data_IF_365790056707
#
_entry.id   IF_365790056707
#
_cell.length_a   1.000
_cell.length_b   1.000
_cell.length_c   1.000
_cell.angle_alpha   90.00
_cell.angle_beta   90.00
_cell.angle_gamma   90.00
#
_symmetry.space_group_name_H-M   'P 1'
#
loop_
_entity.id
_entity.type
_entity.pdbx_description
1 polymer ?
2 non-polymer ?
3 water ?
#
# COMPACT_ATOMS: atom_id res chain seq x y z
N UNK A 2 8.99 -10.38 24.39
CA UNK A 2 7.68 -9.64 24.28
C UNK A 2 7.08 -9.81 22.88
N UNK A 3 5.79 -9.55 22.76
CA UNK A 3 5.10 -9.52 21.45
C UNK A 3 5.06 -8.07 20.97
N UNK A 4 5.23 -7.83 19.69
CA UNK A 4 4.93 -6.48 19.13
C UNK A 4 3.65 -6.60 18.31
N UNK A 5 2.64 -5.82 18.65
CA UNK A 5 1.33 -5.84 17.97
C UNK A 5 1.11 -4.56 17.19
N UNK A 6 0.78 -4.68 15.92
CA UNK A 6 0.53 -3.51 15.05
C UNK A 6 -0.92 -3.55 14.57
N UNK A 7 -1.68 -2.49 14.81
CA UNK A 7 -3.07 -2.41 14.28
C UNK A 7 -3.16 -1.31 13.24
N UNK A 8 -4.02 -1.52 12.25
CA UNK A 8 -4.20 -0.56 11.14
C UNK A 8 -5.67 -0.25 10.93
N UNK A 9 -6.60 -0.90 11.66
CA UNK A 9 -8.03 -0.63 11.40
C UNK A 9 -8.37 0.85 11.64
N UNK A 10 -9.25 1.39 10.83
CA UNK A 10 -9.78 2.76 11.05
C UNK A 10 -11.23 2.69 11.53
N UNK A 11 -11.71 1.53 11.96
CA UNK A 11 -13.15 1.36 12.28
C UNK A 11 -13.34 1.26 13.79
N UNK A 12 -12.31 1.57 14.58
CA UNK A 12 -12.43 1.73 16.04
C UNK A 12 -12.87 0.49 16.77
N UNK A 13 -13.70 0.67 17.81
CA UNK A 13 -14.14 -0.44 18.70
C UNK A 13 -14.85 -1.56 17.93
N UNK A 14 -15.42 -1.28 16.76
CA UNK A 14 -16.13 -2.32 15.97
C UNK A 14 -15.16 -3.19 15.15
N UNK A 15 -13.87 -2.88 15.15
CA UNK A 15 -12.91 -3.52 14.21
C UNK A 15 -12.97 -5.05 14.29
N UNK A 16 -13.08 -5.69 13.14
CA UNK A 16 -12.99 -7.17 13.07
C UNK A 16 -11.54 -7.63 13.27
N UNK A 17 -10.55 -6.91 12.71
CA UNK A 17 -9.11 -7.27 12.83
C UNK A 17 -8.64 -7.12 14.27
N UNK A 18 -9.08 -6.07 14.95
CA UNK A 18 -8.73 -5.88 16.38
C UNK A 18 -9.26 -7.08 17.17
N UNK A 19 -10.47 -7.53 16.86
CA UNK A 19 -11.11 -8.63 17.62
C UNK A 19 -10.34 -9.93 17.36
N UNK A 20 -9.90 -10.18 16.13
CA UNK A 20 -9.13 -11.41 15.82
C UNK A 20 -7.77 -11.31 16.48
N UNK A 21 -7.11 -10.15 16.33
CA UNK A 21 -5.79 -9.93 16.98
C UNK A 21 -5.92 -10.06 18.50
N UNK A 22 -7.05 -9.64 19.06
CA UNK A 22 -7.26 -9.77 20.53
C UNK A 22 -7.21 -11.25 20.91
N UNK A 23 -7.75 -12.12 20.07
CA UNK A 23 -7.76 -13.58 20.37
C UNK A 23 -6.34 -14.14 20.33
N UNK A 24 -5.55 -13.67 19.35
CA UNK A 24 -4.14 -14.09 19.27
C UNK A 24 -3.45 -13.60 20.53
N UNK A 25 -3.62 -12.33 20.87
CA UNK A 25 -2.91 -11.73 22.04
C UNK A 25 -3.30 -12.46 23.34
N UNK A 26 -4.59 -12.80 23.49
CA UNK A 26 -5.07 -13.49 24.73
C UNK A 26 -4.29 -14.80 24.94
N UNK A 27 -4.07 -15.58 23.87
CA UNK A 27 -3.35 -16.87 23.95
C UNK A 27 -1.88 -16.57 24.21
N UNK A 28 -1.34 -15.55 23.58
CA UNK A 28 0.06 -15.14 23.85
C UNK A 28 0.21 -14.87 25.35
N UNK A 29 -0.67 -14.07 25.91
CA UNK A 29 -0.58 -13.68 27.34
C UNK A 29 -0.76 -14.94 28.21
N UNK A 30 -1.51 -15.92 27.74
CA UNK A 30 -1.82 -17.10 28.58
C UNK A 30 -0.66 -18.10 28.64
N UNK A 31 0.16 -18.24 27.58
CA UNK A 31 1.18 -19.32 27.55
C UNK A 31 2.59 -18.81 27.23
N UNK A 32 2.78 -17.56 26.83
CA UNK A 32 4.13 -17.10 26.43
C UNK A 32 5.07 -16.98 27.63
N UNK A 33 6.35 -17.40 27.50
CA UNK A 33 7.35 -17.20 28.56
C UNK A 33 7.48 -15.73 28.97
N UNK A 34 7.41 -14.80 28.03
CA UNK A 34 7.35 -13.35 28.29
C UNK A 34 6.01 -12.85 27.72
N UNK A 35 4.94 -12.79 28.54
CA UNK A 35 3.61 -12.44 28.05
C UNK A 35 3.46 -10.94 27.77
N UNK A 36 4.53 -10.17 27.92
CA UNK A 36 4.54 -8.72 27.66
C UNK A 36 4.09 -8.45 26.22
N UNK A 37 3.36 -7.36 26.00
CA UNK A 37 2.95 -6.91 24.65
C UNK A 37 3.26 -5.42 24.49
N UNK A 38 3.90 -5.05 23.39
CA UNK A 38 4.09 -3.63 22.97
C UNK A 38 3.16 -3.39 21.79
N UNK A 39 2.43 -2.29 21.79
CA UNK A 39 1.43 -2.09 20.73
C UNK A 39 1.56 -0.72 20.05
N UNK A 40 1.21 -0.70 18.77
CA UNK A 40 1.19 0.54 17.96
C UNK A 40 -0.07 0.45 17.12
N UNK A 41 -0.91 1.49 17.15
CA UNK A 41 -2.18 1.52 16.39
C UNK A 41 -2.05 2.62 15.35
N UNK A 42 -1.65 2.26 14.14
CA UNK A 42 -1.48 3.25 13.03
C UNK A 42 -2.83 3.83 12.60
N UNK A 43 -3.93 3.10 12.78
CA UNK A 43 -5.25 3.62 12.37
C UNK A 43 -5.71 4.76 13.26
N UNK A 44 -5.39 4.69 14.55
CA UNK A 44 -5.73 5.78 15.51
C UNK A 44 -4.63 6.85 15.54
N UNK A 45 -3.37 6.45 15.33
CA UNK A 45 -2.20 7.34 15.50
C UNK A 45 -1.30 7.21 14.28
N UNK A 46 -1.78 7.57 13.08
CA UNK A 46 -1.02 7.31 11.86
C UNK A 46 0.29 8.11 11.84
N UNK A 47 1.28 7.61 11.11
CA UNK A 47 2.54 8.34 10.86
C UNK A 47 2.25 9.49 9.91
N UNK A 48 2.97 10.63 10.04
CA UNK A 48 2.74 11.77 9.16
C UNK A 48 2.98 11.41 7.68
N UNK A 49 2.19 12.01 6.77
CA UNK A 49 2.30 11.73 5.31
C UNK A 49 3.63 12.28 4.75
N UNK A 50 4.31 13.13 5.50
CA UNK A 50 5.48 13.89 4.98
C UNK A 50 6.82 13.29 5.43
N UNK A 51 6.85 12.41 6.42
CA UNK A 51 8.11 11.89 7.05
C UNK A 51 8.90 11.04 6.06
N UNK A 52 8.24 10.17 5.29
CA UNK A 52 8.96 9.21 4.42
C UNK A 52 9.83 9.99 3.41
N UNK A 53 9.25 10.93 2.69
CA UNK A 53 10.04 11.70 1.68
C UNK A 53 11.24 12.39 2.36
N UNK A 54 11.05 12.94 3.56
CA UNK A 54 12.14 13.57 4.35
C UNK A 54 13.23 12.54 4.72
N UNK A 55 12.84 11.33 5.11
CA UNK A 55 13.83 10.29 5.47
C UNK A 55 14.59 9.88 4.22
N UNK A 56 13.88 9.67 3.11
CA UNK A 56 14.51 9.21 1.85
C UNK A 56 15.59 10.24 1.45
N UNK A 57 15.27 11.51 1.41
CA UNK A 57 16.23 12.59 1.06
C UNK A 57 17.47 12.48 1.95
N UNK A 58 17.28 12.28 3.24
CA UNK A 58 18.37 12.26 4.24
C UNK A 58 19.17 10.95 4.15
N UNK A 59 18.54 9.86 3.72
CA UNK A 59 19.13 8.49 3.74
C UNK A 59 20.53 8.52 3.11
N UNK A 61 22.57 10.81 2.74
CA UNK A 61 23.44 12.02 2.74
C UNK A 61 24.32 11.99 3.99
N UNK A 62 25.52 12.63 3.97
CA UNK A 62 26.33 12.76 5.17
C UNK A 62 25.44 13.39 6.23
N UNK A 63 25.36 12.80 7.44
CA UNK A 63 24.60 13.42 8.53
C UNK A 63 25.16 14.81 8.80
N UNK A 64 24.80 15.41 9.93
CA UNK A 64 25.30 16.76 10.33
C UNK A 64 24.74 17.81 9.37
N UNK A 65 24.69 17.50 8.06
CA UNK A 65 24.14 18.42 7.03
C UNK A 65 22.62 18.27 6.97
N UNK A 66 22.10 17.13 7.42
CA UNK A 66 20.63 16.87 7.40
C UNK A 66 19.90 18.06 8.03
N UNK A 67 18.75 18.43 7.47
CA UNK A 67 17.89 19.50 8.01
C UNK A 67 17.00 18.94 9.11
N UNK A 68 16.42 19.81 9.97
CA UNK A 68 15.57 19.38 11.07
C UNK A 68 14.56 18.28 10.71
N UNK A 69 13.82 18.47 9.61
CA UNK A 69 12.74 17.55 9.22
C UNK A 69 13.34 16.19 8.84
N UNK A 70 14.55 16.20 8.28
CA UNK A 70 15.27 14.98 7.85
C UNK A 70 15.78 14.24 9.09
N UNK A 71 16.32 14.98 10.06
CA UNK A 71 16.78 14.36 11.33
C UNK A 71 15.60 13.75 12.08
N UNK A 72 14.50 14.49 12.17
CA UNK A 72 13.28 13.98 12.83
C UNK A 72 12.79 12.74 12.09
N UNK A 73 12.77 12.77 10.76
CA UNK A 73 12.23 11.65 9.95
C UNK A 73 13.05 10.38 10.22
N UNK A 74 14.38 10.45 10.17
CA UNK A 74 15.20 9.23 10.39
C UNK A 74 15.21 8.82 11.87
N UNK A 75 15.10 9.76 12.79
CA UNK A 75 14.98 9.40 14.23
C UNK A 75 13.69 8.61 14.47
N UNK A 76 12.58 9.03 13.89
CA UNK A 76 11.33 8.26 14.00
C UNK A 76 11.50 6.87 13.36
N UNK A 77 12.15 6.76 12.20
CA UNK A 77 12.36 5.46 11.53
C UNK A 77 13.18 4.53 12.44
N UNK A 78 14.20 5.08 13.12
CA UNK A 78 15.01 4.28 14.07
C UNK A 78 14.16 3.79 15.24
N UNK A 79 13.30 4.64 15.74
CA UNK A 79 12.44 4.24 16.88
C UNK A 79 11.53 3.08 16.46
N UNK A 80 10.99 3.14 15.24
CA UNK A 80 10.07 2.08 14.74
C UNK A 80 10.81 0.75 14.56
N UNK A 81 12.01 0.77 14.00
CA UNK A 81 12.83 -0.45 13.85
C UNK A 81 13.16 -0.99 15.24
N UNK A 82 13.51 -0.10 16.17
CA UNK A 82 13.81 -0.52 17.57
C UNK A 82 12.63 -1.34 18.12
N UNK A 83 11.39 -0.92 17.87
CA UNK A 83 10.18 -1.64 18.37
C UNK A 83 10.13 -3.05 17.81
N UNK A 84 10.41 -3.22 16.52
CA UNK A 84 10.35 -4.55 15.87
C UNK A 84 11.49 -5.44 16.36
N UNK A 85 12.72 -4.91 16.45
CA UNK A 85 13.92 -5.75 16.77
C UNK A 85 13.89 -6.14 18.26
N UNK A 86 13.16 -5.38 19.07
CA UNK A 86 13.00 -5.67 20.50
C UNK A 86 12.03 -6.85 20.70
N UNK A 87 11.28 -7.26 19.66
CA UNK A 87 10.20 -8.24 19.85
C UNK A 87 10.68 -9.65 19.46
N UNK A 88 10.30 -10.65 20.24
CA UNK A 88 10.58 -12.05 19.87
C UNK A 88 9.58 -12.52 18.82
N UNK A 89 8.44 -11.87 18.72
CA UNK A 89 7.34 -12.29 17.83
C UNK A 89 6.49 -11.09 17.45
N UNK A 90 5.83 -11.16 16.30
CA UNK A 90 5.01 -10.04 15.80
C UNK A 90 3.55 -10.45 15.60
N UNK A 91 2.64 -9.52 15.87
CA UNK A 91 1.20 -9.66 15.56
C UNK A 91 0.81 -8.45 14.72
N UNK A 92 0.48 -8.66 13.43
CA UNK A 92 0.19 -7.56 12.50
C UNK A 92 -1.25 -7.69 12.05
N UNK A 93 -2.01 -6.61 12.12
CA UNK A 93 -3.45 -6.61 11.75
C UNK A 93 -3.63 -5.66 10.58
N UNK A 94 -4.18 -6.14 9.46
CA UNK A 94 -4.34 -5.31 8.25
C UNK A 94 -5.60 -5.70 7.52
N UNK A 95 -6.72 -4.94 7.68
CA UNK A 95 -7.91 -5.17 6.88
C UNK A 95 -7.66 -4.88 5.40
N UNK A 96 -8.46 -5.46 4.51
CA UNK A 96 -8.46 -5.07 3.09
C UNK A 96 -9.30 -3.81 2.89
N UNK A 97 -8.71 -2.77 2.31
CA UNK A 97 -9.39 -1.47 2.09
C UNK A 97 -9.19 -1.07 0.63
N UNK A 98 -10.26 -1.02 -0.14
CA UNK A 98 -10.20 -0.61 -1.56
C UNK A 98 -9.23 -1.52 -2.34
N UNK A 99 -9.32 -2.85 -2.15
CA UNK A 99 -8.63 -3.87 -2.96
C UNK A 99 -7.11 -3.78 -2.74
N UNK A 100 -6.66 -2.96 -1.79
CA UNK A 100 -5.22 -2.73 -1.67
C UNK A 100 -4.70 -2.60 -0.26
N UNK A 101 -3.42 -2.26 -0.17
CA UNK A 101 -2.69 -2.16 1.12
C UNK A 101 -3.24 -0.99 1.94
N UNK A 102 -3.28 -1.15 3.25
CA UNK A 102 -3.60 -0.02 4.14
C UNK A 102 -2.61 1.12 3.85
N UNK A 103 -3.11 2.34 3.66
CA UNK A 103 -2.23 3.53 3.48
C UNK A 103 -1.30 3.66 4.67
N UNK A 104 -1.77 3.26 5.86
CA UNK A 104 -1.02 3.43 7.11
C UNK A 104 0.09 2.37 7.21
N UNK A 105 -0.22 1.15 6.77
CA UNK A 105 0.79 0.06 6.81
C UNK A 105 1.90 0.39 5.80
N UNK A 106 1.53 0.88 4.61
CA UNK A 106 2.53 1.18 3.56
C UNK A 106 3.45 2.27 4.12
N UNK A 107 2.86 3.31 4.70
CA UNK A 107 3.66 4.44 5.25
C UNK A 107 4.67 3.89 6.27
N UNK A 108 4.21 3.02 7.16
CA UNK A 108 5.06 2.42 8.21
C UNK A 108 6.21 1.63 7.59
N UNK A 109 5.90 0.68 6.70
CA UNK A 109 6.97 -0.10 6.01
C UNK A 109 7.93 0.82 5.25
N UNK A 110 7.41 1.82 4.53
CA UNK A 110 8.26 2.76 3.76
C UNK A 110 9.27 3.42 4.68
N UNK A 111 8.79 3.90 5.82
CA UNK A 111 9.70 4.61 6.77
C UNK A 111 10.68 3.63 7.41
N UNK A 112 10.21 2.45 7.81
CA UNK A 112 11.13 1.43 8.38
C UNK A 112 12.31 1.23 7.43
N UNK A 113 12.02 1.12 6.13
CA UNK A 113 13.08 0.74 5.15
C UNK A 113 14.06 1.88 4.90
N UNK A 114 13.90 3.04 5.53
CA UNK A 114 14.86 4.17 5.42
C UNK A 114 15.94 4.01 6.50
N UNK A 115 15.67 3.19 7.52
CA UNK A 115 16.66 2.95 8.60
C UNK A 115 17.76 2.05 8.04
N UNK A 116 19.04 2.34 8.39
CA UNK A 116 20.16 1.53 7.91
C UNK A 116 20.05 0.02 8.19
N UNK A 117 19.42 -0.37 9.29
CA UNK A 117 19.33 -1.81 9.65
C UNK A 117 18.36 -2.53 8.73
N UNK A 118 17.53 -1.79 7.99
CA UNK A 118 16.46 -2.37 7.13
C UNK A 118 16.68 -1.95 5.68
N UNK A 119 17.84 -1.39 5.37
CA UNK A 119 18.16 -0.91 4.02
C UNK A 119 18.37 -2.08 3.06
N UNK A 120 18.24 -1.82 1.75
CA UNK A 120 18.52 -2.80 0.68
C UNK A 120 19.96 -3.34 0.79
N UNK A 121 20.14 -4.65 0.60
CA UNK A 121 21.46 -5.30 0.67
C UNK A 121 21.93 -5.48 2.11
N UNK A 122 21.01 -5.38 3.07
CA UNK A 122 21.34 -5.73 4.46
C UNK A 122 20.61 -7.03 4.79
N UNK A 123 21.12 -7.82 5.73
CA UNK A 123 20.37 -9.00 6.23
C UNK A 123 19.25 -8.52 7.15
N UNK A 124 18.07 -9.12 7.06
CA UNK A 124 16.91 -8.72 7.88
C UNK A 124 17.29 -8.90 9.34
N UNK A 125 17.12 -7.85 10.15
CA UNK A 125 17.31 -7.97 11.60
C UNK A 125 16.16 -8.77 12.24
N UNK A 126 15.16 -9.21 11.47
CA UNK A 126 14.02 -10.01 11.99
C UNK A 126 14.04 -11.46 11.48
N UNK A 127 15.08 -11.88 10.75
CA UNK A 127 15.04 -13.17 10.04
C UNK A 127 14.79 -14.33 11.03
N UNK A 128 13.87 -15.23 10.68
CA UNK A 128 13.58 -16.46 11.44
C UNK A 128 12.57 -16.22 12.53
N UNK A 129 12.19 -14.96 12.79
CA UNK A 129 11.26 -14.68 13.91
C UNK A 129 9.83 -14.95 13.46
N UNK A 130 8.95 -15.38 14.38
CA UNK A 130 7.58 -15.72 14.01
C UNK A 130 6.70 -14.48 14.00
N UNK A 131 5.76 -14.46 13.06
CA UNK A 131 4.79 -13.36 12.97
C UNK A 131 3.42 -13.93 12.61
N UNK A 132 2.36 -13.40 13.23
CA UNK A 132 0.98 -13.74 12.80
C UNK A 132 0.43 -12.51 12.10
N UNK A 133 -0.09 -12.70 10.89
CA UNK A 133 -0.76 -11.65 10.13
C UNK A 133 -2.25 -11.89 10.17
N UNK A 134 -2.99 -10.94 10.72
CA UNK A 134 -4.47 -11.01 10.77
C UNK A 134 -5.02 -10.08 9.68
N UNK A 135 -5.88 -10.60 8.81
CA UNK A 135 -6.56 -9.74 7.81
C UNK A 135 -8.06 -10.04 7.82
N UNK A 136 -8.83 -9.15 7.23
CA UNK A 136 -10.30 -9.34 7.07
C UNK A 136 -10.73 -8.72 5.77
N UNK A 137 -11.77 -9.28 5.19
CA UNK A 137 -12.32 -8.79 3.92
C UNK A 137 -13.82 -8.79 4.04
N UNK A 138 -14.47 -7.80 3.40
CA UNK A 138 -15.94 -7.75 3.36
C UNK A 138 -16.54 -8.87 2.55
N UNK A 139 -15.88 -9.24 1.45
CA UNK A 139 -16.37 -10.29 0.56
C UNK A 139 -15.54 -11.57 0.61
N UNK A 140 -15.65 -12.39 -0.43
CA UNK A 140 -14.95 -13.69 -0.56
C UNK A 140 -14.02 -13.62 -1.78
N UNK A 141 -12.74 -13.94 -1.61
CA UNK A 141 -11.71 -13.67 -2.62
C UNK A 141 -10.92 -14.93 -3.04
N UNK A 142 -11.32 -16.12 -2.61
CA UNK A 142 -10.56 -17.34 -2.96
C UNK A 142 -10.68 -17.72 -4.43
N UNK A 143 -9.97 -18.76 -4.86
CA UNK A 143 -10.01 -19.18 -6.26
C UNK A 143 -11.44 -19.57 -6.67
N UNK A 144 -11.84 -19.20 -7.88
CA UNK A 144 -13.18 -19.50 -8.41
C UNK A 144 -14.15 -18.36 -8.18
N UNK A 145 -13.84 -17.48 -7.22
CA UNK A 145 -14.73 -16.35 -6.90
C UNK A 145 -14.56 -15.22 -7.92
N UNK A 146 -15.57 -14.35 -8.08
CA UNK A 146 -15.45 -13.13 -8.89
C UNK A 146 -14.40 -12.12 -8.35
N UNK A 147 -13.91 -12.34 -7.14
CA UNK A 147 -12.87 -11.45 -6.54
C UNK A 147 -11.50 -12.14 -6.48
N UNK A 148 -11.33 -13.27 -7.15
CA UNK A 148 -10.01 -13.92 -7.27
C UNK A 148 -9.01 -12.91 -7.87
N UNK A 149 -7.91 -12.66 -7.17
CA UNK A 149 -6.89 -11.71 -7.60
C UNK A 149 -7.20 -10.26 -7.26
N UNK A 150 -8.35 -9.98 -6.63
CA UNK A 150 -8.76 -8.59 -6.31
C UNK A 150 -8.20 -8.12 -4.97
N UNK A 151 -7.63 -9.02 -4.18
CA UNK A 151 -6.89 -8.59 -2.97
C UNK A 151 -5.43 -8.36 -3.37
N UNK A 152 -5.08 -7.11 -3.64
CA UNK A 152 -3.72 -6.72 -4.06
C UNK A 152 -2.82 -6.49 -2.85
N UNK A 153 -3.36 -6.54 -1.63
CA UNK A 153 -2.60 -6.32 -0.38
C UNK A 153 -1.87 -7.56 0.10
N UNK A 154 -2.57 -8.68 0.16
CA UNK A 154 -2.05 -9.92 0.81
C UNK A 154 -0.70 -10.34 0.22
N UNK A 155 -0.55 -10.33 -1.12
CA UNK A 155 0.72 -10.71 -1.75
C UNK A 155 1.87 -9.79 -1.36
N UNK A 156 1.60 -8.48 -1.25
CA UNK A 156 2.63 -7.50 -0.90
C UNK A 156 3.04 -7.69 0.55
N UNK A 157 2.05 -7.94 1.41
CA UNK A 157 2.34 -8.18 2.85
C UNK A 157 3.14 -9.46 2.98
N UNK A 158 2.77 -10.50 2.22
CA UNK A 158 3.54 -11.76 2.25
C UNK A 158 4.95 -11.50 1.70
N UNK A 159 5.06 -10.61 0.72
CA UNK A 159 6.38 -10.29 0.13
C UNK A 159 7.29 -9.61 1.18
N UNK A 160 6.79 -8.56 1.83
CA UNK A 160 7.65 -7.79 2.76
C UNK A 160 7.93 -8.66 3.99
N UNK A 161 6.88 -9.19 4.59
CA UNK A 161 7.01 -9.91 5.87
C UNK A 161 7.80 -11.20 5.67
N UNK A 162 7.48 -11.98 4.65
CA UNK A 162 8.06 -13.31 4.45
C UNK A 162 9.34 -13.25 3.61
N UNK A 163 9.28 -12.65 2.41
CA UNK A 163 10.43 -12.67 1.47
C UNK A 163 11.49 -11.64 1.82
N UNK A 164 11.15 -10.42 2.26
CA UNK A 164 12.19 -9.40 2.56
C UNK A 164 12.68 -9.56 4.00
N UNK A 165 11.78 -9.53 4.97
CA UNK A 165 12.17 -9.61 6.41
C UNK A 165 12.43 -11.06 6.86
N UNK A 166 12.00 -12.03 6.08
CA UNK A 166 12.26 -13.48 6.31
C UNK A 166 11.61 -13.90 7.63
N UNK A 167 10.44 -13.34 7.95
CA UNK A 167 9.65 -13.84 9.10
C UNK A 167 9.03 -15.20 8.77
N UNK A 168 8.81 -16.02 9.78
CA UNK A 168 8.02 -17.26 9.66
C UNK A 168 6.57 -16.83 9.84
N UNK A 169 5.82 -16.69 8.76
CA UNK A 169 4.52 -15.99 8.77
C UNK A 169 3.38 -16.99 8.89
N UNK A 170 2.47 -16.74 9.80
CA UNK A 170 1.17 -17.44 9.88
C UNK A 170 0.11 -16.41 9.51
N UNK A 171 -0.79 -16.74 8.60
CA UNK A 171 -1.86 -15.79 8.19
C UNK A 171 -3.22 -16.29 8.66
N UNK A 172 -3.99 -15.44 9.29
CA UNK A 172 -5.38 -15.74 9.70
C UNK A 172 -6.24 -14.72 8.95
N UNK A 173 -7.12 -15.21 8.10
CA UNK A 173 -7.91 -14.29 7.25
C UNK A 173 -9.40 -14.53 7.45
N UNK A 174 -10.13 -13.47 7.85
CA UNK A 174 -11.59 -13.61 8.03
C UNK A 174 -12.28 -12.93 6.86
N UNK A 175 -12.98 -13.69 6.04
CA UNK A 175 -13.71 -13.12 4.89
C UNK A 175 -15.19 -12.88 5.25
N UNK A 176 -15.95 -12.31 4.32
CA UNK A 176 -17.41 -12.16 4.45
C UNK A 176 -17.82 -11.31 5.67
N UNK A 177 -17.02 -10.32 6.05
CA UNK A 177 -17.32 -9.45 7.21
C UNK A 177 -18.42 -8.43 6.90
N UNK A 178 -18.78 -8.24 5.63
CA UNK A 178 -19.88 -7.32 5.27
C UNK A 178 -21.18 -8.10 5.08
N UNK A 179 -21.19 -9.41 5.32
CA UNK A 179 -22.46 -10.19 5.29
C UNK A 179 -23.30 -9.71 6.48
N UNK A 180 -24.57 -9.40 6.27
CA UNK A 180 -25.43 -8.85 7.35
C UNK A 180 -25.36 -7.33 7.33
N UNK A 181 -24.50 -6.76 6.47
CA UNK A 181 -24.35 -5.28 6.35
C UNK A 181 -24.76 -4.87 4.95
N UNK A 182 -24.08 -5.41 3.93
CA UNK A 182 -24.47 -5.20 2.52
C UNK A 182 -25.53 -6.22 2.14
N UNK A 183 -26.80 -5.80 1.90
CA UNK A 183 -27.87 -6.71 1.49
C UNK A 183 -27.52 -7.62 0.29
N UNK A 184 -26.67 -7.14 -0.62
CA UNK A 184 -26.22 -7.92 -1.79
C UNK A 184 -25.54 -9.24 -1.35
N UNK A 185 -24.98 -9.31 -0.13
CA UNK A 185 -24.26 -10.54 0.32
C UNK A 185 -25.16 -11.50 1.11
N UNK A 186 -26.48 -11.33 1.15
CA UNK A 186 -27.37 -12.12 2.05
C UNK A 186 -27.28 -13.63 1.76
N UNK A 187 -27.00 -14.03 0.53
CA UNK A 187 -26.89 -15.46 0.17
C UNK A 187 -25.74 -16.11 0.96
N UNK A 188 -24.81 -15.31 1.52
CA UNK A 188 -23.63 -15.82 2.23
C UNK A 188 -23.85 -15.92 3.72
N UNK A 189 -25.04 -15.62 4.22
CA UNK A 189 -25.26 -15.52 5.69
C UNK A 189 -24.78 -16.76 6.44
N UNK A 190 -25.21 -17.95 6.04
CA UNK A 190 -24.81 -19.18 6.81
C UNK A 190 -23.31 -19.41 6.69
N UNK A 191 -22.76 -19.31 5.46
CA UNK A 191 -21.30 -19.48 5.23
C UNK A 191 -20.52 -18.52 6.11
N UNK A 192 -20.95 -17.26 6.17
CA UNK A 192 -20.22 -16.20 6.92
C UNK A 192 -20.14 -16.56 8.39
N UNK A 193 -21.19 -17.11 8.97
CA UNK A 193 -21.16 -17.50 10.40
C UNK A 193 -20.17 -18.66 10.63
N UNK A 194 -20.11 -19.66 9.74
CA UNK A 194 -19.14 -20.77 9.89
C UNK A 194 -17.72 -20.22 9.78
N UNK A 195 -17.49 -19.30 8.83
CA UNK A 195 -16.15 -18.66 8.66
C UNK A 195 -15.79 -17.90 9.95
N UNK A 196 -16.73 -17.16 10.55
CA UNK A 196 -16.38 -16.40 11.76
C UNK A 196 -15.92 -17.35 12.86
N UNK A 197 -16.67 -18.43 13.06
CA UNK A 197 -16.37 -19.37 14.17
C UNK A 197 -15.04 -20.04 13.89
N UNK A 198 -14.83 -20.47 12.64
CA UNK A 198 -13.59 -21.19 12.28
C UNK A 198 -12.40 -20.26 12.44
N UNK A 199 -12.52 -19.01 11.95
CA UNK A 199 -11.38 -18.05 11.95
C UNK A 199 -11.07 -17.61 13.38
N UNK A 200 -12.09 -17.48 14.24
CA UNK A 200 -11.83 -17.14 15.66
C UNK A 200 -10.98 -18.25 16.31
N UNK A 201 -11.26 -19.51 16.00
CA UNK A 201 -10.47 -20.64 16.55
C UNK A 201 -9.06 -20.60 15.93
N UNK A 202 -8.95 -20.27 14.66
CA UNK A 202 -7.61 -20.19 14.02
C UNK A 202 -6.78 -19.11 14.74
N UNK A 203 -7.41 -18.01 15.10
CA UNK A 203 -6.69 -16.91 15.79
C UNK A 203 -6.18 -17.40 17.15
N UNK A 204 -7.04 -18.11 17.90
CA UNK A 204 -6.61 -18.69 19.19
C UNK A 204 -5.44 -19.64 18.93
N UNK A 205 -5.61 -20.55 17.98
CA UNK A 205 -4.57 -21.52 17.60
C UNK A 205 -3.26 -20.80 17.25
N UNK A 206 -3.35 -19.71 16.49
CA UNK A 206 -2.14 -18.95 16.08
C UNK A 206 -1.43 -18.39 17.30
N UNK A 207 -2.17 -17.89 18.28
CA UNK A 207 -1.56 -17.33 19.51
C UNK A 207 -0.86 -18.41 20.32
N UNK A 208 -1.46 -19.58 20.42
CA UNK A 208 -0.86 -20.70 21.19
C UNK A 208 0.43 -21.14 20.50
N UNK A 209 0.43 -21.17 19.17
CA UNK A 209 1.65 -21.59 18.43
C UNK A 209 2.73 -20.52 18.55
N UNK A 210 2.33 -19.25 18.46
CA UNK A 210 3.31 -18.15 18.59
C UNK A 210 3.98 -18.21 19.96
N UNK A 211 3.20 -18.52 20.99
CA UNK A 211 3.69 -18.54 22.38
C UNK A 211 4.69 -19.69 22.59
N UNK A 212 4.54 -20.78 21.87
CA UNK A 212 5.36 -22.00 22.04
C UNK A 212 6.59 -22.02 21.12
N UNK A 213 6.77 -21.01 20.26
CA UNK A 213 7.77 -21.12 19.16
C UNK A 213 9.18 -21.33 19.72
N UNK A 214 9.53 -20.64 20.81
CA UNK A 214 10.91 -20.75 21.36
C UNK A 214 11.19 -22.18 21.80
N UNK A 215 10.31 -22.79 22.57
CA UNK A 215 10.49 -24.20 22.97
C UNK A 215 10.53 -25.09 21.75
N UNK A 216 9.66 -24.85 20.76
CA UNK A 216 9.59 -25.68 19.55
C UNK A 216 10.96 -25.61 18.85
N UNK A 217 11.53 -24.42 18.76
CA UNK A 217 12.85 -24.22 18.11
C UNK A 217 13.93 -24.99 18.88
N UNK A 218 13.95 -24.85 20.20
CA UNK A 218 14.93 -25.55 21.05
C UNK A 218 14.76 -27.07 20.97
N UNK A 219 13.56 -27.57 20.67
CA UNK A 219 13.30 -29.03 20.60
C UNK A 219 13.80 -29.60 19.27
N UNK A 220 14.03 -28.74 18.27
CA UNK A 220 14.50 -29.19 16.92
C UNK A 220 15.96 -29.66 16.97
N UNK A 221 16.25 -30.82 16.40
CA UNK A 221 17.65 -31.31 16.32
C UNK A 221 18.12 -31.38 14.86
N UNK A 222 17.19 -31.37 13.92
CA UNK A 222 17.54 -31.50 12.48
C UNK A 222 17.93 -30.13 11.93
N UNK A 223 19.19 -29.96 11.58
CA UNK A 223 19.70 -28.66 11.11
C UNK A 223 20.33 -28.82 9.73
N UNK A 224 19.98 -29.88 8.99
CA UNK A 224 20.36 -30.02 7.56
C UNK A 224 21.89 -30.03 7.45
N UNK A 225 22.55 -30.70 8.38
CA UNK A 225 24.01 -30.92 8.25
C UNK A 225 24.24 -31.98 7.19
N UNK A 226 25.36 -31.90 6.47
CA UNK A 226 25.70 -32.87 5.42
C UNK A 226 25.95 -34.27 6.01
N UNK A 227 25.77 -35.33 5.22
CA UNK A 227 26.09 -36.72 5.60
C UNK A 227 26.04 -37.69 4.38
N UNK B 2 -9.77 19.89 -20.69
CA UNK B 2 -8.55 20.05 -19.90
C UNK B 2 -7.95 18.67 -19.59
N UNK B 3 -6.65 18.63 -19.32
CA UNK B 3 -5.98 17.41 -18.83
C UNK B 3 -5.89 17.51 -17.31
N UNK B 4 -6.11 16.41 -16.61
CA UNK B 4 -5.80 16.34 -15.16
C UNK B 4 -4.53 15.50 -15.03
N UNK B 5 -3.51 16.04 -14.37
CA UNK B 5 -2.19 15.37 -14.21
C UNK B 5 -1.91 15.14 -12.73
N UNK B 6 -1.60 13.90 -12.37
CA UNK B 6 -1.30 13.51 -10.97
C UNK B 6 0.12 12.99 -10.94
N UNK B 7 0.95 13.59 -10.10
CA UNK B 7 2.32 13.07 -9.84
C UNK B 7 2.41 12.52 -8.41
N UNK B 8 3.31 11.58 -8.18
CA UNK B 8 3.49 10.96 -6.83
C UNK B 8 4.97 10.84 -6.47
N UNK B 9 5.89 11.16 -7.40
CA UNK B 9 7.33 10.96 -7.11
C UNK B 9 7.71 11.78 -5.89
N UNK B 10 8.57 11.23 -5.06
CA UNK B 10 9.18 11.98 -3.92
C UNK B 10 10.63 12.38 -4.25
N UNK B 11 11.05 12.30 -5.51
CA UNK B 11 12.48 12.48 -5.90
C UNK B 11 12.70 13.83 -6.61
N UNK B 12 11.67 14.67 -6.63
CA UNK B 12 11.75 16.06 -7.12
C UNK B 12 12.22 16.16 -8.56
N UNK B 13 13.23 17.02 -8.80
CA UNK B 13 13.78 17.32 -10.15
C UNK B 13 14.36 16.07 -10.80
N UNK B 14 14.70 15.06 -10.02
CA UNK B 14 15.37 13.85 -10.57
C UNK B 14 14.34 12.81 -11.03
N UNK B 15 13.05 13.07 -10.85
CA UNK B 15 11.99 12.04 -11.08
C UNK B 15 11.95 11.55 -12.53
N UNK B 16 11.93 10.23 -12.70
CA UNK B 16 11.79 9.58 -14.02
C UNK B 16 10.33 9.57 -14.44
N UNK B 17 9.40 9.38 -13.48
CA UNK B 17 7.96 9.38 -13.81
C UNK B 17 7.56 10.79 -14.26
N UNK B 18 8.05 11.85 -13.60
CA UNK B 18 7.71 13.23 -14.01
C UNK B 18 8.22 13.44 -15.44
N UNK B 19 9.43 12.97 -15.73
CA UNK B 19 10.04 13.07 -17.07
C UNK B 19 9.19 12.34 -18.10
N UNK B 20 8.78 11.08 -17.86
CA UNK B 20 7.98 10.32 -18.84
C UNK B 20 6.62 11.01 -19.02
N UNK B 21 6.01 11.42 -17.91
CA UNK B 21 4.70 12.10 -17.96
C UNK B 21 4.85 13.44 -18.71
N UNK B 22 5.97 14.09 -18.55
CA UNK B 22 6.25 15.34 -19.30
C UNK B 22 6.11 15.09 -20.80
N UNK B 23 6.48 13.90 -21.26
CA UNK B 23 6.43 13.60 -22.70
C UNK B 23 4.98 13.53 -23.14
N UNK B 24 4.11 13.00 -22.30
CA UNK B 24 2.66 12.94 -22.60
C UNK B 24 2.07 14.37 -22.55
N UNK B 25 2.40 15.14 -21.52
CA UNK B 25 1.79 16.48 -21.33
C UNK B 25 2.21 17.40 -22.50
N UNK B 26 3.43 17.26 -23.00
CA UNK B 26 3.95 18.12 -24.11
C UNK B 26 3.05 17.97 -25.32
N UNK B 27 2.63 16.73 -25.63
CA UNK B 27 1.74 16.47 -26.78
C UNK B 27 0.40 17.12 -26.52
N UNK B 28 -0.10 17.01 -25.28
CA UNK B 28 -1.39 17.63 -24.91
C UNK B 28 -1.32 19.16 -25.19
N UNK B 29 -0.30 19.80 -24.66
CA UNK B 29 -0.20 21.28 -24.73
C UNK B 29 0.15 21.72 -26.17
N UNK B 30 0.78 20.84 -26.94
CA UNK B 30 1.14 21.16 -28.35
C UNK B 30 -0.04 20.97 -29.30
N UNK B 31 -1.02 20.13 -28.99
CA UNK B 31 -2.00 19.75 -30.03
C UNK B 31 -3.44 19.66 -29.54
N UNK B 32 -3.74 19.60 -28.24
CA UNK B 32 -5.14 19.45 -27.83
C UNK B 32 -5.88 20.79 -27.99
N UNK B 33 -7.16 20.75 -28.44
CA UNK B 33 -7.97 21.97 -28.59
C UNK B 33 -8.08 22.75 -27.27
N UNK B 34 -8.15 22.04 -26.14
CA UNK B 34 -8.05 22.64 -24.80
C UNK B 34 -6.74 22.15 -24.16
N UNK B 35 -5.62 22.88 -24.35
CA UNK B 35 -4.31 22.45 -23.86
C UNK B 35 -4.10 22.84 -22.39
N UNK B 36 -5.16 23.27 -21.71
CA UNK B 36 -5.11 23.56 -20.25
C UNK B 36 -4.83 22.26 -19.49
N UNK B 37 -4.03 22.39 -18.44
CA UNK B 37 -3.65 21.23 -17.60
C UNK B 37 -3.90 21.61 -16.15
N UNK B 38 -4.66 20.78 -15.42
CA UNK B 38 -4.77 20.91 -13.95
C UNK B 38 -3.84 19.86 -13.32
N UNK B 39 -3.01 20.27 -12.36
CA UNK B 39 -1.99 19.34 -11.83
C UNK B 39 -2.11 19.22 -10.32
N UNK B 40 -1.87 18.01 -9.82
CA UNK B 40 -1.77 17.79 -8.37
C UNK B 40 -0.53 16.96 -8.17
N UNK B 41 0.35 17.38 -7.27
CA UNK B 41 1.60 16.65 -6.97
C UNK B 41 1.53 16.12 -5.54
N UNK B 42 1.10 14.88 -5.38
CA UNK B 42 0.95 14.28 -4.03
C UNK B 42 2.32 14.04 -3.41
N UNK B 43 3.35 13.82 -4.22
CA UNK B 43 4.72 13.63 -3.69
C UNK B 43 5.22 14.86 -2.95
N UNK B 44 4.92 16.05 -3.47
CA UNK B 44 5.33 17.34 -2.85
C UNK B 44 4.27 17.83 -1.87
N UNK B 45 3.00 17.65 -2.18
CA UNK B 45 1.88 18.14 -1.32
C UNK B 45 0.99 16.96 -0.96
N UNK B 46 1.47 16.03 -0.13
CA UNK B 46 0.67 14.84 0.18
C UNK B 46 -0.60 15.19 0.95
N UNK B 47 -1.65 14.44 0.74
CA UNK B 47 -2.86 14.57 1.60
C UNK B 47 -2.50 14.15 3.02
N UNK B 48 -3.16 14.72 4.04
CA UNK B 48 -2.91 14.35 5.43
C UNK B 48 -3.20 12.86 5.72
N UNK B 49 -2.41 12.25 6.58
CA UNK B 49 -2.56 10.83 6.97
C UNK B 49 -3.85 10.58 7.76
N UNK B 50 -4.54 11.65 8.20
CA UNK B 50 -5.76 11.57 9.07
C UNK B 50 -7.07 11.76 8.30
N UNK B 51 -7.02 12.26 7.06
CA UNK B 51 -8.27 12.73 6.41
C UNK B 51 -9.14 11.53 6.02
N UNK B 52 -8.56 10.43 5.53
CA UNK B 52 -9.36 9.27 5.07
C UNK B 52 -10.20 8.73 6.23
N UNK B 53 -9.58 8.43 7.35
CA UNK B 53 -10.31 7.90 8.52
C UNK B 53 -11.43 8.86 8.94
N UNK B 54 -11.19 10.16 8.82
CA UNK B 54 -12.19 11.17 9.20
C UNK B 54 -13.38 11.16 8.23
N UNK B 55 -13.14 10.98 6.93
CA UNK B 55 -14.20 10.89 5.92
C UNK B 55 -15.05 9.63 6.13
N UNK B 56 -14.38 8.50 6.42
CA UNK B 56 -15.12 7.23 6.69
C UNK B 56 -15.92 7.42 7.98
N UNK B 57 -15.30 7.99 8.99
CA UNK B 57 -15.97 8.24 10.29
C UNK B 57 -17.22 9.13 10.09
N UNK B 58 -17.08 10.18 9.28
CA UNK B 58 -18.18 11.14 8.99
C UNK B 58 -19.40 10.40 8.45
N UNK B 59 -19.18 9.35 7.68
CA UNK B 59 -20.30 8.63 7.03
C UNK B 59 -21.20 8.02 8.09
N UNK B 60 -20.66 7.75 9.29
CA UNK B 60 -21.43 7.09 10.37
C UNK B 60 -22.10 8.16 11.25
N UNK B 61 -21.87 9.43 10.98
CA UNK B 61 -22.32 10.51 11.90
C UNK B 61 -23.44 11.26 11.21
N UNK B 62 -24.56 11.49 11.94
CA UNK B 62 -25.66 12.28 11.39
C UNK B 62 -25.14 13.61 10.85
N UNK B 63 -25.52 13.99 9.62
CA UNK B 63 -24.96 15.16 8.95
C UNK B 63 -24.97 16.46 9.76
N UNK B 64 -26.03 16.71 10.50
CA UNK B 64 -26.16 17.94 11.31
C UNK B 64 -25.24 17.87 12.52
N UNK B 65 -24.69 16.69 12.82
CA UNK B 65 -23.89 16.50 14.07
C UNK B 65 -22.41 16.32 13.72
N UNK B 66 -22.03 16.51 12.46
CA UNK B 66 -20.64 16.23 12.05
C UNK B 66 -19.72 17.30 12.62
N UNK B 67 -18.56 16.89 13.13
CA UNK B 67 -17.47 17.80 13.53
C UNK B 67 -16.83 18.43 12.31
N UNK B 68 -16.18 19.61 12.47
CA UNK B 68 -15.43 20.26 11.39
C UNK B 68 -14.47 19.32 10.64
N UNK B 69 -13.65 18.55 11.37
CA UNK B 69 -12.67 17.63 10.72
C UNK B 69 -13.40 16.64 9.82
N UNK B 70 -14.57 16.14 10.24
CA UNK B 70 -15.41 15.21 9.44
C UNK B 70 -16.01 15.92 8.22
N UNK B 71 -16.65 17.06 8.42
CA UNK B 71 -17.18 17.84 7.28
C UNK B 71 -16.07 18.18 6.28
N UNK B 72 -14.93 18.64 6.79
CA UNK B 72 -13.82 19.07 5.91
C UNK B 72 -13.23 17.88 5.15
N UNK B 73 -13.17 16.70 5.77
CA UNK B 73 -12.62 15.51 5.08
C UNK B 73 -13.52 15.17 3.90
N UNK B 74 -14.84 15.17 4.09
CA UNK B 74 -15.79 14.89 2.98
C UNK B 74 -15.73 15.99 1.89
N UNK B 75 -15.58 17.25 2.30
CA UNK B 75 -15.44 18.37 1.34
C UNK B 75 -14.18 18.21 0.48
N UNK B 76 -13.08 17.79 1.07
CA UNK B 76 -11.81 17.57 0.32
C UNK B 76 -11.99 16.40 -0.64
N UNK B 77 -12.64 15.33 -0.19
CA UNK B 77 -12.96 14.19 -1.08
C UNK B 77 -13.73 14.70 -2.31
N UNK B 78 -14.78 15.49 -2.10
CA UNK B 78 -15.63 15.98 -3.21
C UNK B 78 -14.79 16.86 -4.15
N UNK B 79 -13.93 17.69 -3.59
CA UNK B 79 -13.04 18.55 -4.40
C UNK B 79 -12.12 17.67 -5.25
N UNK B 80 -11.56 16.60 -4.69
CA UNK B 80 -10.65 15.72 -5.45
C UNK B 80 -11.41 15.02 -6.58
N UNK B 81 -12.66 14.63 -6.34
CA UNK B 81 -13.47 13.99 -7.40
C UNK B 81 -13.81 15.05 -8.44
N UNK B 82 -14.09 16.28 -8.00
CA UNK B 82 -14.45 17.39 -8.92
C UNK B 82 -13.32 17.56 -9.96
N UNK B 83 -12.06 17.49 -9.52
CA UNK B 83 -10.88 17.61 -10.42
C UNK B 83 -10.93 16.52 -11.50
N UNK B 84 -11.29 15.27 -11.15
CA UNK B 84 -11.28 14.16 -12.13
C UNK B 84 -12.44 14.32 -13.09
N UNK B 85 -13.61 14.63 -12.56
CA UNK B 85 -14.85 14.73 -13.38
C UNK B 85 -14.71 15.91 -14.37
N UNK B 86 -13.94 16.93 -14.01
CA UNK B 86 -13.78 18.15 -14.83
C UNK B 86 -12.85 17.90 -16.03
N UNK B 87 -12.06 16.84 -16.03
CA UNK B 87 -11.03 16.62 -17.05
C UNK B 87 -11.58 15.83 -18.21
N UNK B 88 -11.10 16.08 -19.42
CA UNK B 88 -11.46 15.21 -20.58
C UNK B 88 -10.50 14.01 -20.62
N UNK B 89 -9.33 14.14 -20.00
CA UNK B 89 -8.34 13.05 -20.00
C UNK B 89 -7.50 13.10 -18.73
N UNK B 90 -6.90 11.97 -18.40
CA UNK B 90 -6.11 11.79 -17.15
C UNK B 90 -4.68 11.39 -17.50
N UNK B 91 -3.74 11.93 -16.74
CA UNK B 91 -2.34 11.52 -16.82
C UNK B 91 -1.88 11.24 -15.39
N UNK B 92 -1.57 9.98 -15.08
CA UNK B 92 -1.28 9.55 -13.69
C UNK B 92 0.14 8.96 -13.64
N UNK B 93 0.98 9.45 -12.76
CA UNK B 93 2.39 9.04 -12.70
C UNK B 93 2.65 8.42 -11.34
N UNK B 94 3.09 7.17 -11.31
CA UNK B 94 3.24 6.43 -10.03
C UNK B 94 4.43 5.49 -10.09
N UNK B 95 5.55 5.85 -9.45
CA UNK B 95 6.73 4.97 -9.37
C UNK B 95 6.48 3.74 -8.52
N UNK B 96 7.33 2.71 -8.67
CA UNK B 96 7.31 1.53 -7.77
C UNK B 96 8.18 1.83 -6.55
N UNK B 97 7.63 1.71 -5.37
CA UNK B 97 8.36 2.04 -4.12
C UNK B 97 8.15 0.90 -3.14
N UNK B 98 9.24 0.21 -2.80
CA UNK B 98 9.21 -0.89 -1.81
C UNK B 98 8.22 -1.94 -2.29
N UNK B 99 8.24 -2.28 -3.58
CA UNK B 99 7.50 -3.41 -4.15
C UNK B 99 6.00 -3.19 -4.13
N UNK B 100 5.55 -1.97 -3.82
CA UNK B 100 4.11 -1.75 -3.68
C UNK B 100 3.64 -0.39 -4.10
N UNK B 101 2.42 -0.09 -3.74
CA UNK B 101 1.74 1.16 -4.16
C UNK B 101 2.37 2.36 -3.45
N UNK B 102 2.37 3.51 -4.11
CA UNK B 102 2.74 4.79 -3.44
C UNK B 102 1.79 5.05 -2.26
N UNK B 103 2.36 5.33 -1.09
CA UNK B 103 1.53 5.67 0.10
C UNK B 103 0.62 6.83 -0.23
N UNK B 104 1.08 7.76 -1.06
CA UNK B 104 0.35 8.99 -1.42
C UNK B 104 -0.78 8.67 -2.38
N UNK B 105 -0.52 7.80 -3.36
CA UNK B 105 -1.55 7.42 -4.34
C UNK B 105 -2.68 6.67 -3.63
N UNK B 106 -2.33 5.71 -2.77
CA UNK B 106 -3.37 4.94 -2.03
C UNK B 106 -4.21 5.89 -1.20
N UNK B 107 -3.56 6.83 -0.51
CA UNK B 107 -4.27 7.80 0.35
C UNK B 107 -5.28 8.56 -0.52
N UNK B 108 -4.84 8.99 -1.70
CA UNK B 108 -5.68 9.78 -2.63
C UNK B 108 -6.87 8.94 -3.09
N UNK B 109 -6.61 7.70 -3.56
CA UNK B 109 -7.70 6.80 -3.99
C UNK B 109 -8.66 6.55 -2.81
N UNK B 110 -8.12 6.24 -1.62
CA UNK B 110 -8.99 5.93 -0.45
C UNK B 110 -9.94 7.13 -0.20
N UNK B 111 -9.42 8.35 -0.21
CA UNK B 111 -10.28 9.53 0.08
C UNK B 111 -11.32 9.70 -1.02
N UNK B 112 -10.89 9.64 -2.28
CA UNK B 112 -11.82 9.78 -3.42
C UNK B 112 -13.00 8.84 -3.22
N UNK B 113 -12.74 7.60 -2.85
CA UNK B 113 -13.81 6.59 -2.78
C UNK B 113 -14.76 6.81 -1.61
N UNK B 114 -14.54 7.84 -0.77
CA UNK B 114 -15.50 8.17 0.31
C UNK B 114 -16.59 9.05 -0.29
N UNK B 115 -16.35 9.61 -1.46
CA UNK B 115 -17.34 10.53 -2.10
C UNK B 115 -18.48 9.67 -2.64
N UNK B 116 -19.74 10.11 -2.47
CA UNK B 116 -20.89 9.35 -2.95
C UNK B 116 -20.92 9.01 -4.44
N UNK B 117 -20.32 9.85 -5.26
CA UNK B 117 -20.27 9.61 -6.72
C UNK B 117 -19.33 8.44 -7.01
N UNK B 118 -18.44 8.10 -6.06
CA UNK B 118 -17.45 7.00 -6.23
C UNK B 118 -17.85 5.78 -5.39
N UNK B 119 -19.03 5.79 -4.79
CA UNK B 119 -19.49 4.71 -3.89
C UNK B 119 -19.67 3.38 -4.66
N UNK B 120 -19.55 2.28 -3.96
CA UNK B 120 -19.77 0.95 -4.55
C UNK B 120 -21.22 0.88 -5.03
N UNK B 121 -21.47 0.19 -6.14
CA UNK B 121 -22.82 0.04 -6.72
C UNK B 121 -23.20 1.22 -7.58
N UNK B 122 -22.45 2.32 -7.56
CA UNK B 122 -22.71 3.47 -8.45
C UNK B 122 -21.88 3.34 -9.72
N UNK B 123 -22.42 3.75 -10.88
CA UNK B 123 -21.64 3.75 -12.15
C UNK B 123 -20.51 4.78 -12.03
N UNK B 124 -19.29 4.43 -12.44
CA UNK B 124 -18.15 5.38 -12.37
C UNK B 124 -18.51 6.65 -13.16
N UNK B 125 -18.30 7.85 -12.58
CA UNK B 125 -18.47 9.09 -13.33
C UNK B 125 -17.34 9.31 -14.34
N UNK B 126 -16.35 8.39 -14.41
CA UNK B 126 -15.18 8.51 -15.30
C UNK B 126 -15.25 7.47 -16.39
N UNK B 127 -16.30 6.67 -16.43
CA UNK B 127 -16.38 5.53 -17.36
C UNK B 127 -16.05 5.98 -18.78
N UNK B 128 -15.17 5.27 -19.46
CA UNK B 128 -14.84 5.53 -20.87
C UNK B 128 -13.85 6.69 -21.09
N UNK B 129 -13.56 7.49 -20.07
CA UNK B 129 -12.63 8.62 -20.27
C UNK B 129 -11.21 8.11 -20.51
N UNK B 130 -10.47 8.76 -21.40
CA UNK B 130 -9.10 8.35 -21.69
C UNK B 130 -8.14 8.67 -20.53
N UNK B 131 -7.23 7.75 -20.26
CA UNK B 131 -6.21 7.92 -19.21
C UNK B 131 -4.91 7.26 -19.64
N UNK B 132 -3.81 7.86 -19.23
CA UNK B 132 -2.49 7.25 -19.40
C UNK B 132 -1.86 7.09 -18.03
N UNK B 133 -1.37 5.89 -17.73
CA UNK B 133 -0.65 5.62 -16.47
C UNK B 133 0.83 5.44 -16.83
N UNK B 134 1.70 6.24 -16.24
CA UNK B 134 3.19 6.14 -16.38
C UNK B 134 3.75 5.58 -15.07
N UNK B 135 4.50 4.51 -15.16
CA UNK B 135 5.19 3.98 -13.96
C UNK B 135 6.66 3.75 -14.28
N UNK B 136 7.47 3.66 -13.25
CA UNK B 136 8.92 3.42 -13.40
C UNK B 136 9.37 2.45 -12.33
N UNK B 137 10.29 1.56 -12.67
CA UNK B 137 10.91 0.62 -11.71
C UNK B 137 12.42 0.71 -11.84
N UNK B 138 13.11 0.66 -10.72
CA UNK B 138 14.58 0.65 -10.73
C UNK B 138 15.14 -0.62 -11.33
N UNK B 139 14.49 -1.76 -11.11
CA UNK B 139 15.00 -3.06 -11.57
C UNK B 139 14.30 -3.61 -12.82
N UNK B 140 14.46 -4.91 -13.04
CA UNK B 140 13.86 -5.69 -14.14
C UNK B 140 12.94 -6.75 -13.54
N UNK B 141 11.66 -6.67 -13.84
CA UNK B 141 10.59 -7.48 -13.20
C UNK B 141 9.92 -8.31 -14.28
N UNK B 142 10.62 -8.53 -15.38
CA UNK B 142 10.00 -9.20 -16.54
C UNK B 142 9.88 -10.70 -16.31
N UNK B 143 9.07 -11.41 -17.13
CA UNK B 143 8.99 -12.87 -17.05
C UNK B 143 10.36 -13.56 -16.99
N UNK B 144 10.51 -14.54 -16.11
CA UNK B 144 11.80 -15.26 -15.95
C UNK B 144 12.80 -14.56 -15.02
N UNK B 145 12.61 -13.28 -14.69
CA UNK B 145 13.55 -12.56 -13.77
C UNK B 145 13.36 -13.03 -12.34
N UNK B 146 14.32 -12.74 -11.44
CA UNK B 146 14.14 -13.01 -10.01
C UNK B 146 13.11 -12.06 -9.37
N UNK B 147 12.59 -11.08 -10.13
CA UNK B 147 11.63 -10.08 -9.61
C UNK B 147 10.27 -10.21 -10.30
N UNK B 148 10.06 -11.28 -11.07
CA UNK B 148 8.73 -11.50 -11.67
C UNK B 148 7.69 -11.62 -10.54
N UNK B 149 6.62 -10.82 -10.57
CA UNK B 149 5.56 -10.86 -9.58
C UNK B 149 5.85 -9.97 -8.39
N UNK B 150 7.00 -9.32 -8.36
CA UNK B 150 7.44 -8.49 -7.21
C UNK B 150 6.92 -7.06 -7.29
N UNK B 151 6.25 -6.69 -8.39
CA UNK B 151 5.61 -5.36 -8.48
C UNK B 151 4.15 -5.55 -8.10
N UNK B 152 3.80 -5.30 -6.85
CA UNK B 152 2.44 -5.51 -6.37
C UNK B 152 1.62 -4.25 -6.57
N UNK B 153 2.21 -3.20 -7.15
CA UNK B 153 1.49 -1.93 -7.40
C UNK B 153 0.71 -1.95 -8.72
N UNK B 154 1.36 -2.37 -9.80
CA UNK B 154 0.74 -2.25 -11.17
C UNK B 154 -0.62 -2.93 -11.22
N UNK B 155 -0.77 -4.14 -10.68
CA UNK B 155 -2.07 -4.84 -10.75
C UNK B 155 -3.16 -4.07 -10.04
N UNK B 156 -2.82 -3.45 -8.91
CA UNK B 156 -3.79 -2.63 -8.14
C UNK B 156 -4.19 -1.40 -8.94
N UNK B 157 -3.21 -0.71 -9.49
CA UNK B 157 -3.48 0.55 -10.21
C UNK B 157 -4.38 0.21 -11.41
N UNK B 158 -4.11 -0.91 -12.10
CA UNK B 158 -4.97 -1.30 -13.25
C UNK B 158 -6.35 -1.68 -12.73
N UNK B 159 -6.42 -2.27 -11.55
CA UNK B 159 -7.73 -2.65 -10.96
C UNK B 159 -8.58 -1.39 -10.75
N UNK B 160 -8.06 -0.40 -10.05
CA UNK B 160 -8.85 0.81 -9.72
C UNK B 160 -9.13 1.58 -11.00
N UNK B 161 -8.08 1.90 -11.76
CA UNK B 161 -8.23 2.82 -12.92
C UNK B 161 -9.07 2.14 -14.01
N UNK B 162 -8.82 0.84 -14.24
CA UNK B 162 -9.47 0.12 -15.36
C UNK B 162 -10.72 -0.61 -14.94
N UNK B 163 -10.67 -1.45 -13.91
CA UNK B 163 -11.83 -2.31 -13.56
C UNK B 163 -12.87 -1.54 -12.73
N UNK B 164 -12.47 -0.66 -11.83
CA UNK B 164 -13.44 0.01 -10.94
C UNK B 164 -13.92 1.32 -11.62
N UNK B 165 -12.98 2.16 -12.06
CA UNK B 165 -13.36 3.48 -12.65
C UNK B 165 -13.74 3.36 -14.13
N UNK B 166 -13.36 2.27 -14.80
CA UNK B 166 -13.72 2.00 -16.22
C UNK B 166 -13.08 3.04 -17.16
N UNK B 167 -11.85 3.48 -16.87
CA UNK B 167 -11.07 4.37 -17.76
C UNK B 167 -10.58 3.58 -18.97
N UNK B 168 -10.49 4.21 -20.13
CA UNK B 168 -9.80 3.66 -21.31
C UNK B 168 -8.30 3.85 -21.04
N UNK B 169 -7.65 2.86 -20.42
CA UNK B 169 -6.32 3.06 -19.81
C UNK B 169 -5.19 2.60 -20.73
N UNK B 170 -4.20 3.44 -20.96
CA UNK B 170 -2.95 3.07 -21.63
C UNK B 170 -1.88 3.08 -20.54
N UNK B 171 -1.04 2.06 -20.49
CA UNK B 171 0.02 2.02 -19.42
C UNK B 171 1.39 2.11 -20.08
N UNK B 172 2.26 2.99 -19.59
CA UNK B 172 3.67 3.07 -20.03
C UNK B 172 4.56 2.76 -18.83
N UNK B 173 5.32 1.67 -18.90
CA UNK B 173 6.14 1.19 -17.76
C UNK B 173 7.61 1.29 -18.15
N UNK B 174 8.39 2.11 -17.46
CA UNK B 174 9.84 2.13 -17.71
C UNK B 174 10.56 1.36 -16.61
N UNK B 175 11.24 0.28 -16.96
CA UNK B 175 12.05 -0.49 -15.99
C UNK B 175 13.52 -0.10 -16.09
N UNK B 176 14.34 -0.61 -15.17
CA UNK B 176 15.81 -0.46 -15.20
C UNK B 176 16.23 0.99 -15.00
N UNK B 177 15.45 1.78 -14.27
CA UNK B 177 15.81 3.21 -13.98
C UNK B 177 17.00 3.34 -13.02
N UNK B 178 17.44 2.29 -12.34
CA UNK B 178 18.60 2.36 -11.41
C UNK B 178 19.88 1.88 -12.11
N UNK B 179 19.78 1.48 -13.36
CA UNK B 179 21.01 1.24 -14.17
C UNK B 179 21.77 2.58 -14.27
N UNK B 180 23.06 2.60 -13.98
CA UNK B 180 23.82 3.86 -13.92
C UNK B 180 23.97 4.38 -12.48
N UNK B 181 23.25 3.81 -11.53
CA UNK B 181 23.25 4.25 -10.11
C UNK B 181 23.60 3.06 -9.22
N UNK B 182 22.90 1.95 -9.38
CA UNK B 182 23.16 0.73 -8.60
C UNK B 182 24.12 -0.14 -9.39
N UNK B 183 25.36 -0.35 -8.90
CA UNK B 183 26.37 -1.07 -9.66
C UNK B 183 26.01 -2.53 -10.02
N UNK B 184 25.23 -3.20 -9.19
CA UNK B 184 24.79 -4.59 -9.46
C UNK B 184 23.92 -4.69 -10.72
N UNK B 185 23.45 -3.57 -11.30
CA UNK B 185 22.64 -3.61 -12.55
C UNK B 185 23.49 -3.25 -13.79
N UNK B 186 24.81 -3.14 -13.64
CA UNK B 186 25.69 -2.69 -14.76
C UNK B 186 25.52 -3.60 -15.96
N UNK B 187 25.17 -4.87 -15.77
CA UNK B 187 25.06 -5.81 -16.92
C UNK B 187 23.88 -5.43 -17.82
N UNK B 188 23.01 -4.53 -17.36
CA UNK B 188 21.75 -4.22 -18.10
C UNK B 188 21.84 -2.87 -18.83
N UNK B 189 23.05 -2.37 -19.08
CA UNK B 189 23.20 -1.01 -19.63
C UNK B 189 22.54 -0.94 -21.00
N UNK B 190 22.81 -1.93 -21.86
CA UNK B 190 22.25 -1.90 -23.23
C UNK B 190 20.74 -2.02 -23.17
N UNK B 191 20.23 -2.96 -22.41
CA UNK B 191 18.77 -3.16 -22.28
C UNK B 191 18.11 -1.90 -21.74
N UNK B 192 18.70 -1.29 -20.72
CA UNK B 192 18.08 -0.10 -20.10
C UNK B 192 17.95 1.02 -21.13
N UNK B 193 18.91 1.19 -22.02
CA UNK B 193 18.80 2.29 -23.00
C UNK B 193 17.69 1.96 -23.98
N UNK B 194 17.61 0.70 -24.40
CA UNK B 194 16.52 0.26 -25.31
C UNK B 194 15.18 0.53 -24.65
N UNK B 195 15.05 0.17 -23.38
CA UNK B 195 13.78 0.40 -22.64
C UNK B 195 13.47 1.89 -22.59
N UNK B 196 14.48 2.72 -22.36
CA UNK B 196 14.24 4.19 -22.32
C UNK B 196 13.67 4.68 -23.65
N UNK B 197 14.34 4.33 -24.74
CA UNK B 197 13.93 4.77 -26.10
C UNK B 197 12.49 4.31 -26.35
N UNK B 198 12.22 3.03 -26.11
CA UNK B 198 10.90 2.45 -26.46
C UNK B 198 9.82 3.11 -25.59
N UNK B 199 10.06 3.25 -24.29
CA UNK B 199 9.08 3.84 -23.34
C UNK B 199 8.85 5.32 -23.63
N UNK B 200 9.91 6.07 -23.92
CA UNK B 200 9.75 7.49 -24.29
C UNK B 200 8.84 7.62 -25.52
N UNK B 201 8.99 6.75 -26.51
CA UNK B 201 8.13 6.77 -27.72
C UNK B 201 6.70 6.34 -27.38
N UNK B 202 6.53 5.35 -26.51
CA UNK B 202 5.17 4.96 -26.07
C UNK B 202 4.48 6.17 -25.40
N UNK B 203 5.21 6.93 -24.59
CA UNK B 203 4.66 8.10 -23.86
C UNK B 203 4.26 9.16 -24.88
N UNK B 204 5.15 9.43 -25.83
CA UNK B 204 4.83 10.43 -26.89
C UNK B 204 3.56 9.98 -27.60
N UNK B 205 3.51 8.72 -28.04
CA UNK B 205 2.38 8.19 -28.82
C UNK B 205 1.09 8.28 -27.99
N UNK B 206 1.17 7.88 -26.71
CA UNK B 206 0.02 7.97 -25.78
C UNK B 206 -0.44 9.43 -25.66
N UNK B 207 0.51 10.37 -25.60
CA UNK B 207 0.17 11.81 -25.55
C UNK B 207 -0.54 12.24 -26.84
N UNK B 208 -0.04 11.79 -28.00
CA UNK B 208 -0.64 12.12 -29.31
C UNK B 208 -2.07 11.59 -29.40
N UNK B 209 -2.33 10.42 -28.83
CA UNK B 209 -3.69 9.81 -28.81
C UNK B 209 -4.63 10.65 -27.91
N UNK B 210 -4.17 10.98 -26.70
CA UNK B 210 -5.01 11.71 -25.71
C UNK B 210 -5.43 13.05 -26.35
N UNK B 211 -4.54 13.67 -27.11
CA UNK B 211 -4.74 15.04 -27.60
C UNK B 211 -5.57 15.02 -28.88
N UNK B 212 -5.39 14.02 -29.75
CA UNK B 212 -6.19 13.84 -30.98
C UNK B 212 -7.47 13.07 -30.64
#
# INVERSE_FOLDING_TARGET
MSLFRLDTSILGTRSSTIALADLVEREWRATAPDPSVVRRHLGEDPLPATVWAAAVAAQFVPPARRAPEEREALSLAAALVDELVAAEALLLAAPLYNFGVSQHLKTWVDLLLTDPRMAAGTESPLAGRPAVLVTARGGAYGPGTPREGWDHAIGWMRRIFGDVWKLELTVVERELTLVGIDPALDRFKELAERVRVTTEEQARAAGRRLAAREGAFLALEHHHHHH
MSLFRLDTSILGTRSSTIALADLVEREWRATAPDPSVVRRHLGEDPLPATVWAAAVAAQFVPPARRAPEEREALSLAAALVDELVAAEALLLAAPLYNFGVSQHLKTWVDLLLTDPRMAAGTESPLAGRPAVLVTARGGAYGPGTPREGWDHAIGWMRRIFGDVWKLELTVVERELTLVGIDPALDRFKELAERVRVTTEEQARAAGRRLAAREGAFLALEHHHHHH
#
